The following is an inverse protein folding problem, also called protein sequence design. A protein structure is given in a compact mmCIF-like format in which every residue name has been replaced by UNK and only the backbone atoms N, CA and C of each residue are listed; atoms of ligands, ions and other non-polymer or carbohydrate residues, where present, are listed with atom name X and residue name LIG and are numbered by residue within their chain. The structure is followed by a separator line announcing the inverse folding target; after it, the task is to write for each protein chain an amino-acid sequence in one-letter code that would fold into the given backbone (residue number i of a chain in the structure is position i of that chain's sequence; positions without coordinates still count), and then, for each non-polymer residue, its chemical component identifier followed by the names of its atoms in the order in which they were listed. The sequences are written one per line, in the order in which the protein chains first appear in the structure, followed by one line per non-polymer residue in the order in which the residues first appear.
data_IF_250960088532
#
_entry.id   IF_250960088532
#
_cell.length_a   1.000
_cell.length_b   1.000
_cell.length_c   1.000
_cell.angle_alpha   90.00
_cell.angle_beta   90.00
_cell.angle_gamma   90.00
#
_symmetry.space_group_name_H-M   'P 1'
#
loop_
_entity.id
_entity.type
_entity.pdbx_description
1 polymer ?
#
# COMPACT_ATOMS: atom_id res chain seq x y z
N UNK A 1 14.49 -15.07 11.71
CA UNK A 1 14.06 -16.09 11.48
C UNK A 1 12.76 -16.56 12.11
N UNK A 2 12.64 -17.38 13.05
CA UNK A 2 11.76 -17.76 14.22
C UNK A 2 10.60 -16.89 14.21
N UNK A 3 11.14 -15.96 15.01
CA UNK A 3 9.79 -14.53 14.84
C UNK A 3 9.31 -14.34 13.95
N UNK A 4 10.38 -13.44 12.46
CA UNK A 4 9.23 -13.01 11.71
C UNK A 4 9.43 -13.65 10.65
N UNK A 5 9.70 -14.72 10.64
CA UNK A 5 9.58 -15.59 9.16
C UNK A 5 8.36 -16.26 9.47
N UNK A 6 8.48 -17.32 10.54
CA UNK A 6 7.24 -18.21 11.36
C UNK A 6 6.07 -18.07 12.21
N UNK A 7 6.77 -16.20 12.63
CA UNK A 7 5.84 -15.53 14.03
C UNK A 7 5.93 -16.63 14.83
N UNK A 8 6.64 -17.04 15.49
CA UNK A 8 6.71 -17.57 16.35
C UNK A 8 7.33 -16.89 17.77
N UNK A 9 6.52 -16.13 19.07
CA UNK A 9 6.83 -14.99 19.68
C UNK A 9 7.96 -15.89 20.53
N UNK A 10 8.54 -14.39 21.26
CA UNK A 10 9.62 -14.85 21.32
C UNK A 10 9.87 -15.60 23.05
N UNK A 11 8.93 -15.67 23.52
CA UNK A 11 8.34 -16.69 24.71
C UNK A 11 8.46 -18.28 24.51
N UNK A 12 7.43 -18.61 23.41
CA UNK A 12 8.02 -19.54 23.08
C UNK A 12 9.04 -20.25 22.80
N UNK A 13 9.71 -19.52 22.22
CA UNK A 13 11.19 -19.28 21.89
C UNK A 13 11.87 -19.66 23.07
N UNK A 14 12.08 -18.81 24.33
CA UNK A 14 12.64 -19.21 25.42
C UNK A 14 11.85 -20.66 26.09
N UNK A 15 10.68 -21.02 25.71
CA UNK A 15 10.59 -22.16 26.09
C UNK A 15 11.07 -23.62 25.29
N UNK A 16 12.07 -23.72 24.30
CA UNK A 16 12.34 -24.03 23.22
C UNK A 16 13.61 -24.78 23.82
N UNK A 17 14.22 -23.33 23.75
CA UNK A 17 15.67 -23.23 24.33
C UNK A 17 16.00 -23.70 25.79
N UNK A 18 14.94 -23.81 26.96
CA UNK A 18 14.91 -23.99 27.76
C UNK A 18 15.06 -25.29 28.03
N UNK A 19 14.27 -26.13 26.80
CA UNK A 19 13.83 -27.78 26.98
C UNK A 19 15.50 -28.05 26.27
N UNK A 20 16.34 -27.68 25.76
CA UNK A 20 17.97 -28.37 24.96
C UNK A 20 18.51 -27.72 26.44
N UNK A 21 18.27 -27.04 27.59
CA UNK A 21 19.43 -26.76 28.10
C UNK A 21 19.95 -25.35 28.23
N UNK A 22 19.46 -24.56 27.16
CA UNK A 22 19.97 -23.47 27.25
C UNK A 22 18.91 -22.35 27.67
N UNK A 23 19.52 -21.18 29.12
CA UNK A 23 18.88 -20.60 30.03
C UNK A 23 18.76 -18.87 29.13
N UNK A 24 18.16 -18.70 27.91
CA UNK A 24 17.76 -17.09 27.31
C UNK A 24 16.42 -17.19 27.50
N UNK A 25 16.37 -16.27 28.56
CA UNK A 25 14.76 -15.27 28.85
C UNK A 25 14.33 -14.73 27.32
N UNK A 26 13.27 -14.59 27.04
CA UNK A 26 12.51 -13.59 26.00
C UNK A 26 13.20 -12.52 26.74
N UNK A 27 13.26 -12.02 27.27
CA UNK A 27 14.05 -10.58 27.66
C UNK A 27 15.35 -10.39 26.77
N UNK A 28 16.07 -11.28 26.52
CA UNK A 28 17.43 -11.37 26.56
C UNK A 28 17.12 -11.43 24.99
N UNK A 29 16.14 -12.25 24.62
CA UNK A 29 16.15 -12.52 22.76
C UNK A 29 15.55 -11.19 22.25
N UNK A 30 14.79 -10.53 22.89
CA UNK A 30 14.26 -9.09 22.60
C UNK A 30 15.21 -8.01 22.69
N UNK A 31 15.89 -7.56 23.76
CA UNK A 31 17.11 -7.61 23.54
C UNK A 31 18.22 -7.42 22.43
N UNK A 32 18.63 -8.59 22.55
CA UNK A 32 19.72 -8.91 20.78
C UNK A 32 19.07 -8.42 19.68
N UNK A 33 17.59 -8.32 19.74
CA UNK A 33 17.22 -7.78 18.42
C UNK A 33 17.00 -6.19 18.68
N UNK A 34 17.25 -5.89 19.38
CA UNK A 34 16.63 -4.20 19.63
C UNK A 34 18.35 -3.68 19.26
N UNK A 35 19.28 -4.45 20.06
CA UNK A 35 20.92 -4.14 19.31
C UNK A 35 20.63 -3.92 17.99
N UNK A 36 20.74 -5.20 17.34
CA UNK A 36 20.47 -5.84 16.13
C UNK A 36 19.92 -4.64 14.74
N UNK A 37 19.29 -4.48 15.64
CA UNK A 37 18.33 -3.39 14.75
C UNK A 37 18.86 -2.23 14.54
N UNK A 38 19.33 -1.36 15.73
CA UNK A 38 20.03 -0.31 16.46
C UNK A 38 21.29 -0.09 15.17
N UNK A 39 22.19 -0.96 15.91
CA UNK A 39 23.39 -1.28 15.49
C UNK A 39 24.21 -1.71 13.96
N UNK A 40 22.95 -2.64 13.23
CA UNK A 40 23.80 -2.55 12.01
C UNK A 40 21.87 -3.20 11.10
N UNK A 41 21.05 -3.00 11.55
CA UNK A 41 19.37 -2.82 10.45
C UNK A 41 19.57 -1.60 9.93
N UNK A 42 19.52 -0.68 11.28
CA UNK A 42 19.54 0.72 10.79
C UNK A 42 20.46 1.33 9.49
N UNK A 43 21.72 1.31 9.42
CA UNK A 43 22.59 1.61 8.24
C UNK A 43 21.67 0.89 7.06
N UNK A 44 21.15 -0.47 7.14
CA UNK A 44 21.02 -1.06 6.07
C UNK A 44 19.47 -0.76 5.45
N UNK A 45 18.60 0.04 6.35
CA UNK A 45 17.35 0.58 6.27
C UNK A 45 17.33 1.82 5.85
N UNK A 46 18.57 2.56 6.12
CA UNK A 46 18.86 3.95 5.91
C UNK A 46 19.09 4.01 4.35
N UNK A 47 19.89 2.65 3.67
CA UNK A 47 21.00 3.00 2.91
C UNK A 47 19.88 2.62 1.77
N UNK A 48 18.70 1.56 1.90
CA UNK A 48 17.39 1.23 1.14
C UNK A 48 16.34 2.58 0.85
N UNK A 49 16.55 3.29 1.71
CA UNK A 49 15.71 4.47 1.74
C UNK A 49 16.05 5.49 0.47
N UNK A 50 17.30 5.72 0.67
CA UNK A 50 18.08 6.43 0.26
C UNK A 50 18.01 6.10 -1.52
N UNK A 51 18.12 4.62 -1.79
CA UNK A 51 18.07 3.82 -3.36
C UNK A 51 16.22 4.06 -3.45
N UNK A 52 15.34 4.04 -2.46
CA UNK A 52 14.41 3.62 -2.68
C UNK A 52 13.46 5.23 -3.03
N UNK A 53 14.57 6.40 -2.74
CA UNK A 53 14.04 8.04 -3.21
C UNK A 53 14.42 8.06 -4.76
N UNK A 54 15.47 7.13 -5.09
CA UNK A 54 16.05 7.49 -6.20
C UNK A 54 15.12 6.81 -7.32
N UNK A 55 14.00 6.06 -7.14
CA UNK A 55 13.56 5.23 -8.06
C UNK A 55 12.21 5.95 -8.77
N UNK A 56 11.89 6.11 -10.22
CA UNK A 56 11.03 6.22 -11.13
C UNK A 56 9.37 6.44 -10.33
N UNK A 57 9.30 5.34 -10.38
CA UNK A 57 7.71 5.27 -9.55
C UNK A 57 7.77 4.51 -8.00
N UNK A 58 7.28 5.18 -6.57
CA UNK A 58 6.89 4.80 -5.93
C UNK A 58 5.28 4.11 -5.25
N UNK A 59 5.15 3.10 -4.62
CA UNK A 59 3.93 2.72 -4.17
C UNK A 59 4.06 3.17 -2.81
N UNK A 60 2.45 3.61 -1.99
CA UNK A 60 2.72 3.79 -0.68
C UNK A 60 1.63 3.17 -0.32
N UNK A 61 0.90 3.04 0.50
CA UNK A 61 -0.22 2.36 1.13
C UNK A 61 0.51 2.29 2.41
N UNK A 62 -1.13 2.23 3.49
CA UNK A 62 -1.25 2.06 4.96
C UNK A 62 -2.03 1.08 5.41
N UNK A 63 -2.01 0.47 6.55
CA UNK A 63 -2.84 -0.43 7.21
C UNK A 63 -2.90 0.31 8.38
N UNK A 64 -4.30 0.06 9.49
CA UNK A 64 -4.18 0.36 10.49
C UNK A 64 -3.88 -1.02 11.80
N UNK A 65 -2.88 -0.80 11.97
CA UNK A 65 -2.52 -1.81 13.03
C UNK A 65 -3.20 -1.15 14.63
N UNK A 66 -3.46 -2.28 15.63
CA UNK A 66 -3.83 -2.28 17.13
C UNK A 66 -2.19 -2.30 18.07
N UNK A 67 -1.59 -1.61 18.57
CA UNK A 67 -0.41 -1.23 19.18
C UNK A 67 -0.59 -1.26 20.96
N UNK A 68 -0.74 -1.79 22.23
CA UNK A 68 -0.85 -2.02 22.96
C UNK A 68 0.49 -1.78 24.07
N UNK A 69 -0.03 -0.99 25.16
CA UNK A 69 0.95 -0.60 26.06
C UNK A 69 1.65 0.75 25.33
N UNK A 70 1.23 1.45 24.14
CA UNK A 70 1.92 2.30 24.25
C UNK A 70 1.11 4.10 24.56
N UNK A 71 2.87 4.39 25.02
CA UNK A 71 2.52 5.53 26.41
C UNK A 71 1.52 6.38 25.83
N UNK A 72 1.00 6.65 26.65
CA UNK A 72 -0.15 8.25 26.43
C UNK A 72 -1.37 7.88 25.39
N UNK A 73 -1.51 6.74 25.44
CA UNK A 73 -2.38 6.03 24.37
C UNK A 73 -3.25 5.19 24.73
N UNK A 74 -4.48 4.61 24.38
CA UNK A 74 -5.92 3.94 24.92
C UNK A 74 -5.38 2.51 24.02
N UNK A 75 -5.14 1.44 24.73
CA UNK A 75 -5.16 0.13 23.77
C UNK A 75 -5.94 0.11 22.59
N UNK A 76 -7.35 0.36 22.71
CA UNK A 76 -8.41 0.65 21.40
C UNK A 76 -7.97 1.70 20.27
N UNK A 77 -6.75 2.40 20.69
CA UNK A 77 -6.54 4.25 19.51
C UNK A 77 -5.66 2.85 17.79
N UNK A 78 -6.59 3.08 16.95
CA UNK A 78 -5.85 3.16 15.89
C UNK A 78 -4.66 3.53 15.82
N UNK A 79 -3.19 2.58 15.52
CA UNK A 79 -1.63 3.29 15.09
C UNK A 79 -2.25 2.41 14.03
N UNK A 80 -1.00 3.20 12.67
CA UNK A 80 -0.87 2.65 11.19
C UNK A 80 0.89 2.27 11.09
N UNK A 81 0.60 1.08 10.11
CA UNK A 81 1.85 0.71 9.18
C UNK A 81 1.81 0.88 8.17
N UNK A 82 2.82 1.83 7.39
CA UNK A 82 2.96 2.30 6.33
C UNK A 82 4.05 1.88 5.67
N UNK A 83 3.76 1.18 4.18
CA UNK A 83 4.40 0.57 3.36
C UNK A 83 4.67 1.46 2.24
N UNK A 84 6.11 1.60 1.95
CA UNK A 84 6.79 1.99 0.78
C UNK A 84 7.35 1.25 -0.27
N UNK A 85 7.39 1.26 -1.41
CA UNK A 85 7.57 -0.04 -2.28
C UNK A 85 8.27 0.95 -3.39
N UNK A 86 9.08 -0.07 -3.84
CA UNK A 86 9.51 0.05 -5.19
C UNK A 86 8.71 -0.47 -6.49
N UNK A 87 8.55 -0.28 -7.53
CA UNK A 87 7.46 -1.26 -8.60
C UNK A 87 7.85 -2.32 -8.84
N UNK A 88 7.20 -2.88 -9.19
CA UNK A 88 7.35 -4.42 -9.64
C UNK A 88 8.17 -4.41 -11.48
N UNK A 89 7.86 -3.17 -11.68
CA UNK A 89 8.30 -3.41 -13.40
C UNK A 89 9.70 -3.02 -12.89
N UNK A 90 10.27 -2.38 -11.80
CA UNK A 90 11.71 -2.91 -11.89
C UNK A 90 12.71 -4.24 -11.71
N UNK A 91 13.36 -4.58 -12.43
CA UNK A 91 13.51 -5.85 -12.26
C UNK A 91 15.08 -6.16 -11.15
N UNK A 92 15.36 -5.13 -10.94
CA UNK A 92 16.30 -5.20 -10.72
C UNK A 92 16.49 -4.72 -8.91
N UNK A 93 15.38 -3.69 -8.52
CA UNK A 93 15.15 -3.46 -7.33
C UNK A 93 13.79 -3.37 -6.58
N UNK A 94 13.90 -4.67 -5.81
CA UNK A 94 12.56 -5.06 -4.73
C UNK A 94 12.70 -4.48 -3.93
N UNK A 95 12.59 -3.24 -3.49
CA UNK A 95 12.33 -2.69 -2.04
C UNK A 95 11.22 -2.25 -1.21
N UNK A 96 11.11 -2.77 0.06
CA UNK A 96 9.64 -2.85 0.41
C UNK A 96 10.15 -2.24 1.62
N UNK A 97 9.81 -1.07 2.33
CA UNK A 97 10.25 -0.62 3.32
C UNK A 97 8.94 -0.29 4.30
N UNK A 98 8.95 -0.23 5.76
CA UNK A 98 7.94 -0.35 6.56
C UNK A 98 8.01 0.91 7.88
N UNK A 99 7.25 1.70 8.17
CA UNK A 99 7.23 2.88 8.98
C UNK A 99 6.13 2.59 9.73
N UNK A 100 6.44 2.59 11.14
CA UNK A 100 5.08 2.51 12.07
C UNK A 100 4.64 4.30 12.56
N UNK A 101 3.48 4.66 12.68
CA UNK A 101 2.84 5.89 12.70
C UNK A 101 2.15 5.44 13.76
N UNK A 102 2.31 6.38 14.76
CA UNK A 102 0.68 6.62 16.18
C UNK A 102 -0.59 6.99 15.07
N UNK A 103 -0.34 7.79 14.14
CA UNK A 103 -1.57 8.38 13.70
C UNK A 103 -1.70 8.51 11.66
N UNK A 104 -2.86 8.41 11.40
CA UNK A 104 -2.96 8.42 9.41
C UNK A 104 -2.65 10.11 9.58
N UNK A 105 -1.62 10.54 9.11
CA UNK A 105 -1.06 12.10 8.82
C UNK A 105 -0.84 11.70 7.94
N UNK A 106 -0.40 13.23 6.94
CA UNK A 106 -0.06 13.29 5.54
C UNK A 106 1.64 13.95 6.35
N UNK A 107 2.05 14.31 7.36
CA UNK A 107 2.94 14.23 7.63
C UNK A 107 4.08 12.88 7.85
N UNK A 108 3.62 11.95 8.07
CA UNK A 108 4.26 10.63 7.83
C UNK A 108 4.65 10.37 6.43
N UNK A 109 3.85 10.74 5.48
CA UNK A 109 4.33 9.96 4.27
C UNK A 109 4.88 11.38 3.74
N UNK A 110 4.99 12.74 4.10
CA UNK A 110 5.85 13.72 3.90
C UNK A 110 7.11 13.53 4.04
N UNK A 111 7.26 13.18 5.42
CA UNK A 111 8.77 12.99 5.86
C UNK A 111 9.38 11.89 5.42
N UNK A 112 8.84 10.93 5.31
CA UNK A 112 9.38 9.53 4.45
C UNK A 112 9.70 9.92 3.02
N UNK A 113 9.13 10.28 2.23
CA UNK A 113 9.29 10.61 0.74
C UNK A 113 10.02 12.03 0.62
N UNK A 114 10.40 12.67 1.87
CA UNK A 114 11.41 14.07 1.72
C UNK A 114 12.49 13.57 0.68
N UNK A 115 12.38 14.49 -0.62
CA UNK A 115 13.45 13.99 -1.23
C UNK A 115 13.23 13.60 -2.98
N UNK A 116 11.88 12.95 -2.62
CA UNK A 116 11.31 12.24 -3.53
C UNK A 116 10.55 13.37 -4.58
N UNK A 117 10.74 13.38 -5.80
CA UNK A 117 10.59 14.22 -6.87
C UNK A 117 9.87 13.61 -7.47
N UNK A 118 10.14 12.05 -7.96
CA UNK A 118 9.47 11.15 -9.43
C UNK A 118 7.70 10.57 -8.68
N UNK A 119 6.90 9.38 -9.89
CA UNK A 119 5.94 9.32 -9.75
C UNK A 119 5.34 8.71 -8.47
N UNK A 120 4.09 9.16 -7.71
CA UNK A 120 4.14 8.44 -6.66
C UNK A 120 2.55 7.71 -6.96
N UNK A 121 2.26 6.02 -7.04
CA UNK A 121 1.16 5.44 -6.78
C UNK A 121 0.44 5.18 -5.65
N UNK A 122 -0.54 5.65 -5.25
CA UNK A 122 -1.24 5.44 -4.12
C UNK A 122 -3.09 5.17 -4.25
N UNK A 123 -3.69 4.64 -3.33
CA UNK A 123 -5.07 4.93 -3.44
C UNK A 123 -5.36 6.40 -3.51
N UNK A 124 -6.77 6.77 -3.34
CA UNK A 124 -7.07 8.35 -3.34
C UNK A 124 -7.10 9.00 -1.80
N UNK A 125 -5.98 8.70 -0.95
CA UNK A 125 -6.15 9.18 0.36
C UNK A 125 -5.43 10.47 0.14
N UNK A 126 -6.20 11.40 0.67
CA UNK A 126 -5.80 12.70 0.79
C UNK A 126 -4.48 13.15 1.27
N UNK A 127 -3.65 12.60 2.22
CA UNK A 127 -2.74 12.51 2.60
C UNK A 127 -1.17 12.75 2.20
N UNK A 128 -1.65 11.83 0.93
CA UNK A 128 -0.59 12.06 -0.41
C UNK A 128 -0.53 13.05 -1.21
N UNK A 129 -1.49 14.11 -1.16
CA UNK A 129 -1.63 15.42 -2.07
C UNK A 129 -1.03 16.75 -2.13
N UNK A 130 -0.20 16.26 -0.51
CA UNK A 130 0.58 17.12 0.22
C UNK A 130 2.21 17.09 -0.87
N UNK A 131 2.32 16.02 -1.19
CA UNK A 131 3.57 15.51 -1.33
C UNK A 131 3.72 16.04 -2.89
N UNK A 132 4.82 16.67 -3.13
CA UNK A 132 5.51 17.05 -4.27
C UNK A 132 6.15 16.02 -4.85
N UNK A 133 5.31 15.96 -6.05
CA UNK A 133 6.08 14.60 -6.96
C UNK A 133 6.14 15.47 -8.58
N UNK A 134 7.00 14.05 -9.56
CA UNK A 134 6.41 14.89 -11.01
C UNK A 134 4.62 14.13 -11.23
N UNK A 135 4.23 13.60 -10.52
CA UNK A 135 2.74 13.15 -10.64
C UNK A 135 2.36 11.78 -9.70
N UNK A 136 0.88 12.39 -9.49
CA UNK A 136 0.31 11.25 -8.36
C UNK A 136 -0.51 10.47 -9.45
N UNK A 137 -0.33 9.49 -9.52
CA UNK A 137 -0.93 7.99 -10.24
C UNK A 137 -1.90 7.44 -9.13
N UNK A 138 -2.96 7.22 -9.71
CA UNK A 138 -4.16 6.86 -8.86
C UNK A 138 -3.90 5.12 -9.61
N UNK A 139 -4.42 4.49 -8.18
CA UNK A 139 -4.77 2.68 -8.05
C UNK A 139 -6.31 2.45 -9.26
N UNK A 140 -5.59 1.81 -10.06
CA UNK A 140 -7.05 1.19 -11.22
C UNK A 140 -7.42 0.22 -10.47
N UNK A 141 -7.39 -0.99 -9.72
CA UNK A 141 -7.94 -1.50 -8.76
C UNK A 141 -8.97 -0.86 -7.92
N UNK A 142 -8.85 0.05 -7.62
CA UNK A 142 -9.63 1.09 -6.62
C UNK A 142 -10.42 1.59 -7.42
N UNK A 143 -10.16 2.12 -8.82
CA UNK A 143 -11.62 2.56 -9.61
C UNK A 143 -12.49 1.66 -9.86
N UNK A 144 -11.89 -0.09 -10.17
CA UNK A 144 -12.45 -0.71 -10.56
C UNK A 144 -13.38 -1.52 -9.42
N UNK A 145 -12.91 -1.42 -8.11
CA UNK A 145 -13.90 -1.91 -7.24
C UNK A 145 -15.00 -1.51 -6.82
N UNK A 146 -15.08 -0.07 -7.16
CA UNK A 146 -16.58 0.62 -6.99
C UNK A 146 -17.06 0.22 -8.33
N UNK A 147 -16.84 0.11 -9.16
CA UNK A 147 -17.89 -0.99 -9.85
C UNK A 147 -18.44 -2.30 -9.46
N UNK A 148 -17.12 -2.84 -9.38
CA UNK A 148 -17.79 -4.14 -9.11
C UNK A 148 -18.52 -3.93 -7.76
N UNK A 149 -18.43 -2.79 -6.35
CA UNK A 149 -19.03 -3.15 -5.40
C UNK A 149 -20.41 -2.10 -5.54
N UNK A 150 -21.04 -1.80 -6.70
CA UNK A 150 -22.07 -1.67 -7.60
C UNK A 150 -23.12 -2.66 -8.24
N UNK A 151 -22.23 -3.66 -8.28
CA UNK A 151 -22.63 -4.62 -9.15
C UNK A 151 -23.77 -5.35 -8.90
N UNK A 152 -23.75 -5.82 -7.19
CA UNK A 152 -24.92 -6.85 -6.57
C UNK A 152 -26.02 -6.08 -6.60
N UNK A 153 -26.70 -4.74 -6.66
CA UNK A 153 -27.18 -3.74 -6.79
C UNK A 153 -27.80 -4.03 -8.28
N UNK A 154 -27.51 -3.79 -9.36
CA UNK A 154 -27.74 -3.79 -11.04
C UNK A 154 -28.15 -5.05 -11.00
N UNK A 155 -27.26 -6.12 -10.46
CA UNK A 155 -28.27 -7.50 -11.02
C UNK A 155 -29.73 -8.12 -10.01
N UNK A 156 -29.59 -7.39 -9.09
CA UNK A 156 -31.18 -7.62 -8.49
C UNK A 156 -32.00 -7.15 -8.84
N UNK A 157 -31.78 -5.63 -9.74
CA UNK A 157 -32.82 -5.08 -10.82
C UNK A 157 -33.00 -5.14 -11.97
N UNK A 158 -32.07 -5.95 -12.63
CA UNK A 158 -31.95 -6.33 -14.08
C UNK A 158 -32.25 -7.67 -14.42
N UNK A 159 -31.97 -8.83 -13.37
CA UNK A 159 -32.07 -10.37 -13.68
C UNK A 159 -30.82 -10.57 -14.37
N UNK A 160 -29.57 -9.83 -13.80
CA UNK A 160 -28.24 -10.05 -14.10
C UNK A 160 -27.68 -8.89 -14.63
N UNK A 161 -26.20 -8.87 -14.78
CA UNK A 161 -25.51 -7.90 -14.99
C UNK A 161 -25.33 -7.67 -15.97
N UNK A 162 -25.58 -8.95 -17.29
CA UNK A 162 -25.06 -8.55 -18.91
C UNK A 162 -25.84 -7.25 -19.24
N UNK A 163 -25.72 -6.48 -19.99
CA UNK A 163 -25.81 -5.40 -20.47
C UNK A 163 -26.03 -4.14 -19.95
N UNK A 164 -25.80 -4.24 -18.61
CA UNK A 164 -25.92 -3.18 -17.72
C UNK A 164 -24.45 -2.28 -18.15
N UNK A 165 -25.07 -0.46 -17.58
CA UNK A 165 -23.50 0.41 -17.49
C UNK A 165 -22.39 -0.14 -16.63
N UNK A 166 -22.68 -1.23 -15.38
CA UNK A 166 -21.80 -1.38 -14.57
C UNK A 166 -20.70 -2.43 -15.04
N UNK A 167 -21.58 -3.36 -15.60
CA UNK A 167 -20.71 -4.58 -16.78
C UNK A 167 -20.02 -4.09 -17.67
N UNK A 168 -20.35 -2.63 -18.39
CA UNK A 168 -19.77 -2.38 -18.95
C UNK A 168 -18.14 -1.54 -18.63
N UNK A 169 -18.59 -0.46 -17.15
CA UNK A 169 -17.36 0.29 -17.03
C UNK A 169 -16.37 -1.08 -16.57
N UNK A 170 -17.04 -2.22 -15.52
CA UNK A 170 -15.92 -3.21 -15.20
C UNK A 170 -14.91 -3.64 -16.40
N UNK A 171 -15.78 -4.02 -17.71
CA UNK A 171 -15.27 -4.36 -18.92
C UNK A 171 -14.17 -3.66 -19.88
N UNK A 172 -14.46 -2.10 -19.48
CA UNK A 172 -13.67 -1.88 -20.13
C UNK A 172 -12.36 -1.46 -19.29
N UNK A 173 -12.40 -1.52 -17.99
CA UNK A 173 -11.62 -1.46 -17.22
C UNK A 173 -10.71 -2.59 -16.86
N UNK A 174 -10.88 -3.83 -17.04
CA UNK A 174 -10.46 -4.84 -17.40
C UNK A 174 -9.61 -4.95 -18.42
N UNK A 175 -10.10 -4.22 -19.73
CA UNK A 175 -9.44 -4.27 -21.22
C UNK A 175 -7.66 -3.73 -20.79
N UNK A 176 -7.69 -2.25 -20.05
CA UNK A 176 -6.92 -1.95 -19.04
C UNK A 176 -6.22 -2.98 -18.36
N UNK A 177 -6.09 -3.64 -17.39
CA UNK A 177 -5.22 -5.08 -16.92
C UNK A 177 -4.96 -5.69 -18.08
N UNK A 178 -5.73 -6.21 -18.77
CA UNK A 178 -5.83 -7.12 -19.77
C UNK A 178 -3.97 -6.45 -20.44
N UNK A 179 -4.57 -5.65 -21.44
CA UNK A 179 -2.59 -4.91 -21.84
C UNK A 179 -1.78 -5.01 -20.93
N UNK A 180 -1.89 -4.10 -19.72
CA UNK A 180 -0.85 -4.43 -18.91
C UNK A 180 -0.23 -5.72 -18.85
N UNK A 181 -0.86 -6.38 -18.76
CA UNK A 181 -0.20 -8.49 -18.72
C UNK A 181 0.54 -8.15 -19.95
N UNK A 182 0.09 -7.95 -20.94
CA UNK A 182 0.93 -8.17 -22.02
C UNK A 182 2.06 -7.36 -22.41
N UNK A 183 2.28 -6.19 -21.14
CA UNK A 183 3.52 -5.62 -21.45
C UNK A 183 4.35 -5.33 -20.20
N UNK A 184 4.25 -6.73 -19.43
CA UNK A 184 4.81 -7.15 -18.04
C UNK A 184 6.36 -7.28 -18.29
N UNK A 185 6.27 -8.05 -19.92
CA UNK A 185 7.92 -8.39 -20.49
C UNK A 185 8.86 -7.24 -21.07
N UNK A 186 8.36 -5.98 -21.66
CA UNK A 186 8.66 -5.40 -22.53
C UNK A 186 9.82 -4.38 -21.20
N UNK A 187 10.52 -3.48 -22.03
CA UNK A 187 11.21 -2.63 -21.50
C UNK A 187 10.07 -1.27 -21.28
N UNK A 188 10.94 -0.14 -19.97
CA UNK A 188 9.89 0.78 -19.71
C UNK A 188 10.14 1.93 -21.00
N UNK A 189 10.47 1.70 -22.02
CA UNK A 189 10.57 2.80 -23.55
C UNK A 189 9.13 2.18 -24.07
N UNK A 190 9.47 0.46 -24.28
CA UNK A 190 8.22 -0.14 -25.13
C UNK A 190 7.28 -0.13 -24.55
N UNK A 191 7.11 -0.28 -23.04
CA UNK A 191 5.97 -0.42 -22.71
C UNK A 191 5.01 1.44 -23.12
N UNK A 192 5.61 2.57 -22.55
CA UNK A 192 5.21 3.81 -22.11
C UNK A 192 4.70 3.89 -24.02
N UNK A 193 5.17 3.43 -25.05
CA UNK A 193 4.84 3.73 -26.35
C UNK A 193 3.36 3.16 -26.83
N UNK A 194 3.65 1.71 -25.76
CA UNK A 194 2.20 0.69 -26.12
C UNK A 194 1.38 1.09 -25.48
N UNK A 195 1.60 1.77 -24.35
CA UNK A 195 0.33 2.39 -23.34
C UNK A 195 -0.22 3.41 -24.45
N UNK A 196 0.39 4.47 -24.80
CA UNK A 196 -0.02 5.49 -25.51
C UNK A 196 -0.48 4.94 -27.05
N UNK A 197 -0.10 4.08 -27.61
CA UNK A 197 -1.34 3.69 -28.44
C UNK A 197 -2.60 2.84 -28.39
N UNK A 198 -2.08 1.82 -27.46
CA UNK A 198 -3.82 0.96 -27.33
C UNK A 198 -4.26 1.38 -26.11
N UNK A 199 -3.87 1.86 -24.94
CA UNK A 199 -4.41 1.96 -23.39
C UNK A 199 -4.85 3.68 -23.91
N UNK A 200 -4.28 4.14 -24.07
CA UNK A 200 -4.83 5.98 -24.27
C UNK A 200 -6.08 5.94 -24.75
N UNK A 201 -6.13 5.14 -25.88
CA UNK A 201 -7.64 5.41 -26.76
C UNK A 201 -8.59 4.58 -26.06
N UNK A 202 -8.62 3.71 -25.31
CA UNK A 202 -9.60 3.11 -24.62
C UNK A 202 -9.62 4.00 -22.94
N UNK A 203 -9.16 4.68 -22.74
CA UNK A 203 -9.07 5.74 -21.25
C UNK A 203 -10.30 6.39 -22.13
N UNK A 204 -9.81 7.34 -23.53
CA UNK A 204 -10.62 8.51 -23.99
C UNK A 204 -11.84 7.67 -24.24
N UNK A 205 -12.26 6.78 -24.37
CA UNK A 205 -13.15 6.07 -24.54
C UNK A 205 -14.20 5.46 -23.11
N UNK A 206 -13.74 5.43 -22.24
CA UNK A 206 -13.95 4.82 -21.15
C UNK A 206 -14.73 6.27 -20.00
N UNK A 207 -13.39 7.44 -20.34
CA UNK A 207 -14.09 8.84 -19.83
C UNK A 207 -15.20 9.05 -20.38
N UNK A 208 -15.11 9.57 -21.82
CA UNK A 208 -16.42 9.50 -22.60
C UNK A 208 -17.42 8.83 -22.66
N UNK A 209 -17.73 7.78 -22.06
CA UNK A 209 -18.93 7.08 -21.92
C UNK A 209 -19.07 7.45 -20.49
N UNK A 210 -18.28 7.63 -19.54
CA UNK A 210 -18.53 8.05 -17.99
C UNK A 210 -19.55 9.37 -18.29
N UNK A 211 -18.93 10.28 -18.62
CA UNK A 211 -19.34 11.60 -19.15
C UNK A 211 -20.89 11.72 -19.51
N UNK A 212 -20.84 10.80 -21.03
CA UNK A 212 -22.49 10.80 -21.72
C UNK A 212 -23.44 9.78 -20.54
N UNK A 213 -23.03 9.37 -19.58
CA UNK A 213 -24.09 8.50 -18.74
C UNK A 213 -24.31 9.18 -17.19
N UNK A 214 -23.36 9.61 -16.91
CA UNK A 214 -23.25 10.19 -15.17
C UNK A 214 -24.59 10.70 -14.83
N UNK A 215 -25.47 11.94 -15.89
CA UNK A 215 -25.97 12.51 -15.59
C UNK A 215 -27.44 11.82 -15.80
N UNK A 216 -27.90 10.72 -16.21
CA UNK A 216 -28.47 9.95 -16.57
C UNK A 216 -29.07 9.05 -15.43
N UNK A 217 -28.57 8.93 -14.51
CA UNK A 217 -28.26 7.72 -13.18
C UNK A 217 -29.10 8.75 -12.48
N UNK A 218 -29.40 8.21 -11.01
CA UNK A 218 -29.98 8.64 -9.68
C UNK A 218 -28.86 8.97 -8.99
N UNK A 219 -28.99 10.38 -8.79
CA UNK A 219 -28.03 10.90 -7.76
C UNK A 219 -28.06 9.88 -6.73
N UNK A 220 -26.71 9.83 -6.14
CA UNK A 220 -26.44 9.15 -4.74
C UNK A 220 -26.51 7.29 -5.14
N UNK A 221 -26.81 7.02 -6.32
CA UNK A 221 -26.25 5.54 -6.59
C UNK A 221 -24.90 5.10 -6.47
N UNK A 222 -24.61 3.83 -6.41
CA UNK A 222 -23.21 3.46 -5.93
C UNK A 222 -22.55 3.72 -7.55
N UNK A 223 -23.26 3.49 -8.55
CA UNK A 223 -22.56 3.24 -9.81
C UNK A 223 -22.13 5.17 -10.23
N UNK A 224 -23.35 6.06 -10.13
CA UNK A 224 -23.27 7.44 -9.71
C UNK A 224 -21.65 7.80 -9.68
N UNK A 225 -21.57 7.12 -8.15
CA UNK A 225 -20.41 7.19 -6.88
C UNK A 225 -19.31 7.06 -7.88
N UNK A 226 -18.95 5.49 -8.22
CA UNK A 226 -17.87 5.07 -9.15
C UNK A 226 -17.61 5.73 -11.02
N UNK A 227 -18.64 6.57 -11.70
CA UNK A 227 -18.47 6.84 -12.35
C UNK A 227 -18.06 8.61 -11.91
N UNK A 228 -18.26 9.47 -11.07
CA UNK A 228 -18.03 10.59 -10.39
C UNK A 228 -16.35 10.27 -9.88
N UNK A 229 -16.26 9.46 -9.39
CA UNK A 229 -14.62 8.90 -8.91
C UNK A 229 -13.55 9.04 -10.03
N UNK A 230 -14.00 8.07 -11.57
CA UNK A 230 -13.34 8.17 -12.40
C UNK A 230 -13.04 9.49 -12.94
N UNK A 231 -14.51 10.22 -13.19
CA UNK A 231 -14.44 11.48 -13.83
C UNK A 231 -13.19 12.77 -12.77
N UNK A 232 -13.44 12.36 -11.56
CA UNK A 232 -12.66 13.54 -10.67
C UNK A 232 -11.25 13.16 -10.34
N UNK A 233 -10.88 11.93 -10.81
CA UNK A 233 -9.75 11.73 -10.70
C UNK A 233 -8.92 11.08 -12.30
N UNK A 234 -9.41 11.80 -13.04
CA UNK A 234 -9.11 11.47 -14.52
C UNK A 234 -7.45 11.90 -14.33
N UNK A 235 -6.85 13.05 -13.75
CA UNK A 235 -5.43 12.85 -14.08
C UNK A 235 -4.52 11.94 -13.42
N UNK A 236 -5.26 11.86 -11.95
CA UNK A 236 -4.04 10.11 -11.69
C UNK A 236 -4.59 9.00 -12.38
N UNK A 237 -5.51 8.91 -12.99
CA UNK A 237 -5.83 7.59 -13.47
C UNK A 237 -5.20 7.47 -14.60
N UNK A 238 -5.15 8.73 -14.83
CA UNK A 238 -3.91 8.47 -16.27
C UNK A 238 -2.62 8.70 -16.51
N UNK A 239 -2.02 9.31 -14.96
CA UNK A 239 -0.94 9.59 -14.55
C UNK A 239 0.28 8.52 -15.21
N UNK A 240 -0.46 7.12 -14.85
CA UNK A 240 0.64 6.05 -15.46
C UNK A 240 1.29 6.19 -16.87
N UNK A 241 0.26 6.83 -17.66
CA UNK A 241 0.88 6.78 -19.44
C UNK A 241 2.23 7.67 -18.93
N UNK A 242 2.39 8.22 -18.35
CA UNK A 242 3.34 9.48 -18.47
C UNK A 242 5.18 8.79 -18.27
N UNK A 243 5.16 7.44 -18.12
CA UNK A 243 6.19 7.14 -17.45
C UNK A 243 5.61 5.11 -17.41
N UNK A 244 6.57 4.28 -18.16
CA UNK A 244 6.82 3.07 -18.38
C UNK A 244 6.90 2.19 -17.15
N UNK A 245 7.96 3.10 -16.06
CA UNK A 245 7.92 2.55 -14.60
C UNK A 245 6.70 2.24 -13.27
N UNK A 246 5.75 3.26 -14.17
CA UNK A 246 4.40 3.27 -13.18
C UNK A 246 3.59 2.04 -13.57
N UNK A 247 2.99 1.49 -12.69
CA UNK A 247 2.19 0.58 -12.15
C UNK A 247 0.66 1.09 -12.83
N UNK A 248 0.13 -0.05 -13.05
CA UNK A 248 -1.80 0.64 -13.04
C UNK A 248 -1.91 0.81 -11.74
N UNK A 249 -1.71 -0.24 -10.96
CA UNK A 249 -2.49 -0.69 -9.44
C UNK A 249 -1.19 -0.95 -8.99
N UNK A 250 -1.23 -0.28 -7.37
CA UNK A 250 -0.90 -0.41 -5.87
C UNK A 250 -0.54 -1.42 -5.46
N UNK A 251 -1.23 -2.89 -5.97
CA UNK A 251 -1.18 -4.30 -5.61
C UNK A 251 0.39 -4.33 -4.95
N UNK A 252 1.20 -3.92 -5.54
CA UNK A 252 2.68 -4.29 -5.06
C UNK A 252 2.94 -3.82 -3.11
N UNK A 253 2.01 -2.46 -3.05
CA UNK A 253 1.88 -1.91 -1.58
C UNK A 253 1.33 -2.97 -0.88
N UNK A 254 -0.04 -3.06 -1.39
CA UNK A 254 -1.11 -3.44 -0.75
C UNK A 254 -0.86 -5.51 -0.43
N UNK A 255 0.02 -6.31 -1.33
CA UNK A 255 0.59 -7.46 -0.79
C UNK A 255 1.74 -7.18 0.05
N UNK A 256 2.20 -5.99 -0.32
CA UNK A 256 3.37 -6.48 0.91
C UNK A 256 2.95 -5.89 2.17
N UNK A 257 1.60 -4.80 2.44
CA UNK A 257 0.82 -4.67 3.68
C UNK A 257 -0.25 -5.84 4.24
N UNK A 258 -0.23 -6.93 3.62
CA UNK A 258 -0.93 -7.80 3.91
C UNK A 258 -0.67 -8.20 5.07
N UNK A 259 0.78 -9.13 5.50
CA UNK A 259 0.93 -9.71 6.54
C UNK A 259 0.56 -9.27 7.79
N UNK A 260 0.37 -7.54 7.67
CA UNK A 260 0.26 -6.68 8.97
C UNK A 260 -1.58 -7.04 9.47
N UNK A 261 -1.96 -7.29 8.30
CA UNK A 261 -3.36 -6.62 8.76
C UNK A 261 -4.09 -8.35 8.91
N UNK A 262 -3.47 -9.80 7.83
CA UNK A 262 -3.51 -10.80 8.48
C UNK A 262 -3.15 -10.98 10.25
N UNK A 263 -2.07 -10.62 10.49
CA UNK A 263 -1.75 -10.62 11.18
C UNK A 263 -2.05 -10.46 12.91
N UNK A 264 -2.94 -8.63 12.25
CA UNK A 264 -3.82 -8.41 13.72
C UNK A 264 -5.37 -9.09 13.85
N UNK A 265 -5.72 -10.02 12.73
CA UNK A 265 -7.06 -10.81 12.76
C UNK A 265 -6.61 -12.24 13.55
N UNK A 266 -5.42 -12.82 13.65
CA UNK A 266 -4.41 -13.87 14.23
C UNK A 266 -4.14 -13.17 15.60
N UNK A 267 -4.62 -12.17 15.85
CA UNK A 267 -3.71 -12.24 17.31
C UNK A 267 -2.20 -11.59 17.19
N UNK A 268 -1.55 -11.12 16.73
CA UNK A 268 -0.44 -10.13 16.33
C UNK A 268 -0.42 -9.12 16.93
N UNK A 269 -0.08 -9.06 18.50
CA UNK A 269 -0.78 -7.80 19.00
C UNK A 269 1.05 -7.30 18.79
N UNK A 270 1.12 -6.49 18.64
CA UNK A 270 2.36 -5.07 18.44
C UNK A 270 2.49 -4.42 19.84
N UNK A 271 3.14 -4.62 20.93
CA UNK A 271 3.10 -4.01 21.90
C UNK A 271 4.30 -3.33 22.15
N UNK A 272 4.40 -2.06 22.25
CA UNK A 272 5.40 -1.07 22.54
C UNK A 272 6.61 -1.31 23.38
N UNK A 273 7.73 -1.17 23.18
CA UNK A 273 8.62 -1.10 24.24
C UNK A 273 8.30 -0.56 25.37
N UNK A 274 8.81 -1.47 26.93
CA UNK A 274 8.59 -0.63 27.86
C UNK A 274 9.80 0.27 27.81
N UNK A 275 9.85 1.52 28.27
CA UNK A 275 11.34 2.37 28.30
C UNK A 275 11.57 1.32 29.34
N UNK A 276 12.96 1.20 29.49
CA UNK A 276 14.17 0.88 30.68
C UNK A 276 13.78 2.04 31.71
N UNK A 277 13.37 0.96 32.56
CA UNK A 277 13.41 1.79 33.80
C UNK A 277 14.74 1.93 34.56
N UNK A 278 14.85 4.06 34.65
CA UNK A 278 16.37 4.45 35.33
C UNK A 278 16.71 3.43 36.28
N UNK A 279 18.09 3.08 36.18
CA UNK A 279 18.86 2.29 36.87
C UNK A 279 19.60 3.60 37.87
N UNK A 280 18.49 3.66 38.80
CA UNK A 280 18.63 4.25 40.16
C UNK A 280 20.26 3.76 40.43
N UNK A 281 21.15 4.69 40.51
CA UNK A 281 22.66 4.70 40.53
C UNK A 281 22.67 4.96 41.69
N UNK A 282 23.03 3.54 42.92
CA UNK A 282 22.56 3.56 44.34
C UNK A 282 24.34 4.21 44.75
N UNK A 283 24.50 5.26 44.68
CA UNK A 283 25.69 6.69 45.06
C UNK A 283 25.64 5.88 47.10
N UNK A 284 26.55 4.91 47.07
CA UNK A 284 27.22 4.85 48.50
C UNK A 284 28.21 5.44 48.59
#
# INVERSE_FOLDING_TARGET
MQKYGYALPLYRQESEWKRIGLAFSWANLANWIIIASKEWLALAYGRMHEILLEERCLHADETPIQVHNEKGRKNTSKSYMWVYASTALNPTRKIRLFEYAPMRSAHCAETFLEGFSSYLLTDDYVGYRSIKTAGHCLCWAHARRKFVDAAPAYAKETDGLENTLVKAGIDQISQLFDKEKECKSLSPEERYERRLGEEKPILKALFAWAENNVDKLLSKSSLTTAMNYLLSNRDGLTCYLKDGYCDISNNTAENSIRPFTVGGKTGFLVTAPREPKPVLSSTA
#
